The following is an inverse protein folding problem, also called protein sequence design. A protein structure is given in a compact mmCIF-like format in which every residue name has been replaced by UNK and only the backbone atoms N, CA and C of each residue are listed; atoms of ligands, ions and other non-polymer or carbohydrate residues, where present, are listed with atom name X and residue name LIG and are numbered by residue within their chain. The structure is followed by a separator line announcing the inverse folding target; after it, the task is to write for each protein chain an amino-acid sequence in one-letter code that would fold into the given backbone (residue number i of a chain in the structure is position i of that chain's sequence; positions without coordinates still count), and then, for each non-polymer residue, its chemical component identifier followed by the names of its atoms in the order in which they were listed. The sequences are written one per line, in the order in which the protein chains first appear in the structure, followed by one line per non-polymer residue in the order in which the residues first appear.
data_IF_292454000499
#
_entry.id   IF_292454000499
#
_cell.length_a   1.000
_cell.length_b   1.000
_cell.length_c   1.000
_cell.angle_alpha   90.00
_cell.angle_beta   90.00
_cell.angle_gamma   90.00
#
_symmetry.space_group_name_H-M   'P 1'
#
loop_
_entity.id
_entity.type
_entity.pdbx_description
1 polymer ?
#
# COMPACT_ATOMS: atom_id res chain seq x y z
N UNK A 1 -4.63 -11.91 -17.34
CA UNK A 1 -6.05 -11.56 -16.31
C UNK A 1 -5.94 -9.70 -15.89
N UNK A 2 -7.12 -9.81 -15.88
CA UNK A 2 -7.74 -8.37 -15.84
C UNK A 2 -7.69 -8.43 -13.76
N UNK A 3 -7.19 -7.08 -13.50
CA UNK A 3 -6.85 -6.30 -12.54
C UNK A 3 -8.46 -6.45 -11.76
N UNK A 4 -8.39 -7.52 -10.88
CA UNK A 4 -9.85 -7.48 -9.88
C UNK A 4 -9.36 -5.85 -8.86
N UNK A 5 -11.06 -6.01 -8.42
CA UNK A 5 -11.20 -4.55 -7.47
C UNK A 5 -12.22 -5.64 -6.61
N UNK A 6 -12.00 -5.53 -5.28
CA UNK A 6 -12.36 -5.96 -4.22
C UNK A 6 -12.61 -4.98 -2.99
N UNK A 7 -13.92 -4.62 -2.44
CA UNK A 7 -14.32 -4.03 -1.68
C UNK A 7 -14.50 -5.44 -0.63
N UNK A 8 -13.97 -4.67 0.71
CA UNK A 8 -14.41 -5.67 1.82
C UNK A 8 -15.11 -4.62 2.95
N UNK A 9 -16.38 -5.07 2.96
CA UNK A 9 -17.11 -4.32 4.15
C UNK A 9 -16.62 -4.80 5.22
N UNK A 10 -16.32 -3.67 6.17
CA UNK A 10 -16.05 -4.47 7.82
C UNK A 10 -17.21 -3.31 9.02
N UNK A 11 -17.66 -3.95 9.68
CA UNK A 11 -19.10 -3.39 10.46
C UNK A 11 -18.05 -2.05 10.99
N UNK A 12 -17.09 -2.31 11.43
CA UNK A 12 -16.41 -1.04 12.39
C UNK A 12 -14.68 -1.73 11.93
N UNK A 13 -13.63 -0.13 12.47
CA UNK A 13 -12.14 -0.53 12.73
C UNK A 13 -12.07 -1.51 13.73
N UNK A 14 -12.23 -2.12 14.18
CA UNK A 14 -12.23 -3.39 14.96
C UNK A 14 -12.03 -4.91 14.12
N UNK A 15 -13.25 -4.90 13.32
CA UNK A 15 -13.25 -5.98 12.69
C UNK A 15 -11.97 -5.67 11.31
N UNK A 16 -12.32 -4.35 10.84
CA UNK A 16 -11.07 -4.07 9.83
C UNK A 16 -9.61 -4.34 9.93
N UNK A 17 -9.20 -3.92 10.96
CA UNK A 17 -7.81 -4.02 11.75
C UNK A 17 -7.84 -5.75 11.91
N UNK A 18 -8.88 -6.74 12.06
CA UNK A 18 -8.64 -8.13 12.49
C UNK A 18 -8.68 -8.58 11.09
N UNK A 19 -9.71 -7.87 10.06
CA UNK A 19 -9.65 -8.87 8.58
C UNK A 19 -7.85 -7.86 7.88
N UNK A 20 -7.70 -7.02 8.25
CA UNK A 20 -6.37 -6.76 7.64
C UNK A 20 -5.19 -7.74 7.84
N UNK A 21 -5.30 -7.82 9.40
CA UNK A 21 -4.24 -8.83 9.95
C UNK A 21 -4.35 -10.16 9.40
N UNK A 22 -5.26 -10.68 9.81
CA UNK A 22 -5.38 -12.05 9.24
C UNK A 22 -5.75 -12.02 7.19
N UNK A 23 -6.22 -11.22 6.50
CA UNK A 23 -5.63 -11.59 5.02
C UNK A 23 -3.99 -11.33 4.52
N UNK A 24 -3.06 -10.09 5.41
CA UNK A 24 -1.59 -10.29 5.63
C UNK A 24 -1.05 -11.62 6.13
N UNK A 25 -1.76 -11.99 7.57
CA UNK A 25 -0.93 -13.16 7.92
C UNK A 25 -1.32 -14.47 6.68
N UNK A 26 -2.39 -14.63 6.02
CA UNK A 26 -3.11 -15.46 4.86
C UNK A 26 -1.93 -15.30 3.59
N UNK A 27 -1.82 -13.88 3.04
CA UNK A 27 -0.64 -13.58 1.79
C UNK A 27 0.48 -14.23 1.87
N UNK A 28 0.87 -13.62 3.07
CA UNK A 28 2.65 -14.43 3.65
C UNK A 28 2.93 -15.93 3.42
N UNK A 29 1.82 -16.39 4.43
CA UNK A 29 1.42 -17.94 4.88
C UNK A 29 1.88 -18.35 2.87
N UNK A 30 1.11 -18.41 1.97
CA UNK A 30 0.98 -18.48 0.33
C UNK A 30 1.95 -17.84 0.02
N UNK A 31 3.17 -17.17 0.57
CA UNK A 31 4.47 -16.64 -0.46
C UNK A 31 4.10 -15.40 -1.54
N UNK A 32 2.88 -15.38 -1.15
CA UNK A 32 2.03 -13.98 -2.49
C UNK A 32 2.46 -12.93 -2.25
N UNK A 33 3.30 -12.13 -3.61
CA UNK A 33 4.12 -10.55 -2.95
C UNK A 33 2.39 -9.91 -2.92
N UNK A 34 2.77 -9.16 -1.98
CA UNK A 34 1.49 -8.00 -1.49
C UNK A 34 2.12 -6.63 -1.29
N UNK A 35 1.09 -5.40 -1.65
CA UNK A 35 2.22 -4.50 -1.19
C UNK A 35 0.64 -3.72 -0.15
N UNK A 36 0.92 -3.14 0.90
CA UNK A 36 0.30 -2.59 1.91
C UNK A 36 0.10 -0.90 1.99
N UNK A 37 -0.82 -0.23 1.69
CA UNK A 37 -1.41 0.52 2.30
C UNK A 37 -2.09 0.84 3.34
N UNK A 38 -1.47 1.19 4.82
CA UNK A 38 -2.32 1.82 5.87
C UNK A 38 -1.28 2.57 6.55
N UNK A 39 -1.87 3.72 6.33
CA UNK A 39 -1.55 5.09 7.18
C UNK A 39 -0.71 4.68 8.80
N UNK A 40 -1.83 4.10 9.60
CA UNK A 40 -1.89 4.09 11.09
C UNK A 40 -0.56 2.77 11.19
N UNK A 41 0.67 3.24 11.95
CA UNK A 41 1.41 2.34 12.22
C UNK A 41 2.51 1.73 11.22
N UNK A 42 2.29 2.78 10.22
CA UNK A 42 3.30 2.07 8.67
C UNK A 42 4.39 2.25 9.17
N UNK A 43 5.01 3.50 10.23
CA UNK A 43 6.46 3.88 9.53
C UNK A 43 7.39 4.16 11.45
N UNK A 44 8.45 3.53 11.25
CA UNK A 44 9.25 3.74 12.72
C UNK A 44 9.26 4.80 13.11
N UNK A 45 9.15 5.71 13.96
CA UNK A 45 9.20 7.27 13.94
C UNK A 45 10.97 7.46 14.70
N UNK A 46 11.38 6.82 15.00
CA UNK A 46 12.76 7.30 15.53
C UNK A 46 13.61 7.22 14.27
N UNK A 47 13.89 6.66 13.44
CA UNK A 47 14.58 6.24 11.96
C UNK A 47 13.58 7.13 10.89
N UNK A 48 14.72 7.00 9.72
CA UNK A 48 14.36 8.14 8.43
C UNK A 48 13.47 7.34 7.41
N UNK A 49 13.11 7.56 6.66
CA UNK A 49 12.37 7.22 5.64
C UNK A 49 12.87 5.85 4.86
N UNK A 50 14.17 6.43 4.58
CA UNK A 50 15.12 5.28 3.82
C UNK A 50 15.48 4.01 4.55
N UNK A 51 15.78 4.22 5.89
CA UNK A 51 15.83 3.03 6.91
C UNK A 51 14.71 2.21 7.09
N UNK A 52 13.18 3.18 6.92
CA UNK A 52 12.04 2.36 7.22
C UNK A 52 11.61 1.27 6.11
N UNK A 53 11.77 1.91 4.61
CA UNK A 53 11.66 1.42 3.52
C UNK A 53 12.76 -0.08 3.29
N UNK A 54 14.17 0.30 3.87
CA UNK A 54 14.97 -0.88 4.06
C UNK A 54 14.77 -1.43 4.47
N UNK A 55 14.10 -1.78 6.17
CA UNK A 55 14.40 -2.65 6.36
C UNK A 55 12.53 -3.83 6.21
N UNK A 56 11.83 -3.43 5.74
CA UNK A 56 11.07 -4.23 4.38
C UNK A 56 11.87 -5.31 3.52
N UNK A 57 12.55 -4.48 2.67
CA UNK A 57 13.15 -4.98 1.43
C UNK A 57 14.32 -6.07 2.17
N UNK A 58 15.12 -5.61 3.48
CA UNK A 58 16.01 -6.50 3.99
C UNK A 58 15.04 -8.01 4.46
N UNK A 59 14.01 -7.29 5.31
CA UNK A 59 13.34 -8.67 6.30
C UNK A 59 12.54 -9.44 5.16
N UNK A 60 12.17 -9.16 4.30
CA UNK A 60 11.72 -9.95 2.84
C UNK A 60 12.30 -10.56 1.66
N UNK A 61 13.63 -9.90 1.23
CA UNK A 61 14.40 -9.91 0.22
C UNK A 61 15.91 -9.96 0.42
N UNK A 62 16.26 -9.84 1.65
CA UNK A 62 17.73 -9.99 2.22
C UNK A 62 18.41 -8.66 1.46
N UNK A 63 18.09 -7.77 0.63
CA UNK A 63 18.70 -6.66 0.32
C UNK A 63 19.41 -5.53 0.75
N UNK A 64 20.56 -5.15 0.94
CA UNK A 64 21.23 -4.03 1.07
C UNK A 64 21.02 -3.00 0.83
N UNK A 65 20.93 -1.72 2.15
CA UNK A 65 20.45 -0.68 2.05
C UNK A 65 21.18 0.29 0.74
N UNK A 66 22.48 0.11 0.32
CA UNK A 66 22.95 0.07 -0.66
C UNK A 66 22.35 -0.37 -1.96
N UNK A 67 21.97 -1.00 -2.13
CA UNK A 67 20.91 -1.86 -3.09
C UNK A 67 19.59 -0.88 -3.28
N UNK A 68 18.88 -0.84 -2.17
CA UNK A 68 17.46 -1.03 -2.02
C UNK A 68 17.59 1.08 -2.53
N UNK A 69 18.55 1.81 -2.00
CA UNK A 69 18.53 3.61 -2.12
C UNK A 69 18.23 4.03 -3.18
N UNK A 70 18.90 3.72 -4.66
CA UNK A 70 18.90 3.49 -6.04
C UNK A 70 17.23 3.44 -6.67
N UNK A 71 16.83 1.97 -6.04
CA UNK A 71 15.67 1.66 -6.20
C UNK A 71 14.36 2.78 -5.81
N UNK A 72 14.56 2.78 -4.85
CA UNK A 72 13.60 3.86 -4.01
C UNK A 72 13.68 5.44 -4.76
N UNK A 73 14.95 5.83 -4.95
CA UNK A 73 14.86 7.03 -5.83
C UNK A 73 14.45 7.25 -7.07
N UNK A 74 14.17 6.19 -7.77
CA UNK A 74 13.60 5.83 -9.15
C UNK A 74 12.24 5.96 -8.66
N UNK A 75 11.50 4.90 -7.93
CA UNK A 75 10.37 4.72 -7.56
C UNK A 75 9.73 6.27 -7.30
N UNK A 76 10.72 6.97 -6.26
CA UNK A 76 10.12 8.56 -5.87
C UNK A 76 10.02 9.12 -7.05
N UNK A 77 10.61 9.32 -8.09
CA UNK A 77 11.02 9.92 -9.13
C UNK A 77 9.89 9.78 -10.07
N UNK A 78 8.90 8.32 -10.44
CA UNK A 78 8.04 8.11 -11.10
C UNK A 78 6.69 8.44 -10.46
N UNK A 79 7.09 8.79 -9.33
CA UNK A 79 5.83 9.37 -8.73
C UNK A 79 5.66 10.66 -8.73
N UNK A 80 6.94 11.66 -9.35
CA UNK A 80 7.00 12.74 -9.45
C UNK A 80 7.84 13.73 -8.33
N UNK A 81 8.33 13.12 -7.46
CA UNK A 81 9.36 13.44 -6.84
C UNK A 81 10.83 13.86 -7.06
N UNK A 82 11.33 14.98 -7.79
CA UNK A 82 12.44 14.99 -8.39
C UNK A 82 13.87 14.59 -7.41
N UNK A 83 14.93 14.47 -8.09
CA UNK A 83 15.98 14.22 -6.97
C UNK A 83 16.73 14.55 -5.88
N UNK A 84 16.20 16.03 -5.76
CA UNK A 84 15.84 16.26 -4.60
C UNK A 84 15.54 16.42 -3.44
N UNK A 85 14.11 16.67 -4.17
CA UNK A 85 12.58 16.15 -3.48
C UNK A 85 12.89 14.81 -2.51
N UNK A 86 13.23 14.10 -3.40
CA UNK A 86 12.97 12.46 -3.24
C UNK A 86 14.05 12.31 -2.28
N UNK A 87 15.67 12.88 -2.56
CA UNK A 87 16.37 13.01 -1.35
C UNK A 87 15.78 13.34 -0.08
N UNK A 88 15.64 14.77 0.28
CA UNK A 88 14.85 14.88 1.21
C UNK A 88 13.89 13.92 1.87
N UNK A 89 12.61 13.73 0.91
CA UNK A 89 11.30 12.57 1.58
C UNK A 89 12.32 11.82 2.23
N UNK A 90 13.44 10.86 1.81
CA UNK A 90 14.39 9.96 1.89
C UNK A 90 15.02 9.99 3.75
N UNK A 91 15.51 11.07 3.61
CA UNK A 91 16.44 11.60 4.76
C UNK A 91 15.41 12.06 5.88
N UNK A 92 14.27 12.11 5.61
CA UNK A 92 13.22 13.03 6.31
C UNK A 92 12.65 11.37 7.77
N UNK A 93 12.51 12.24 8.77
CA UNK A 93 11.44 11.32 10.20
C UNK A 93 10.01 11.32 9.41
N UNK A 94 9.46 10.12 9.85
CA UNK A 94 7.99 10.25 9.10
C UNK A 94 7.33 11.25 10.15
N UNK A 95 7.74 11.82 11.74
CA UNK A 95 6.98 13.31 11.49
C UNK A 95 7.55 14.59 11.09
N UNK A 96 8.18 14.70 10.20
CA UNK A 96 8.32 15.38 9.50
C UNK A 96 7.75 15.51 7.80
N UNK A 97 6.91 14.55 7.29
CA UNK A 97 6.24 14.18 6.45
C UNK A 97 4.89 15.02 6.20
N UNK A 98 4.93 15.79 5.45
CA UNK A 98 3.39 15.93 5.09
C UNK A 98 2.04 14.76 4.75
N UNK A 99 0.96 14.66 5.01
CA UNK A 99 0.68 13.68 4.68
C UNK A 99 0.51 12.81 3.43
N UNK A 100 0.61 13.33 2.25
CA UNK A 100 0.93 13.18 0.99
C UNK A 100 2.55 12.55 0.82
N UNK A 101 2.90 12.93 1.15
CA UNK A 101 4.42 12.78 1.30
C UNK A 101 4.31 11.17 1.87
N UNK A 102 3.66 11.08 3.22
CA UNK A 102 3.81 9.90 3.72
C UNK A 102 2.87 8.75 3.01
N UNK A 103 1.55 9.49 2.33
CA UNK A 103 1.38 8.14 1.59
C UNK A 103 2.45 7.93 0.43
N UNK A 104 2.72 9.16 -0.52
CA UNK A 104 3.98 8.39 -1.38
C UNK A 104 4.99 7.23 -1.03
N UNK A 105 5.14 7.84 0.28
CA UNK A 105 6.32 6.61 1.04
C UNK A 105 5.72 5.65 0.95
N UNK A 106 4.55 5.48 1.64
CA UNK A 106 3.76 4.06 1.63
C UNK A 106 3.41 3.38 0.31
N UNK A 107 3.15 4.16 -0.53
CA UNK A 107 2.92 3.72 -1.43
C UNK A 107 4.60 2.67 -2.62
N UNK A 108 5.65 3.96 -2.27
CA UNK A 108 6.97 3.14 -2.39
C UNK A 108 7.24 1.70 -1.68
N UNK A 109 7.20 2.14 -0.25
CA UNK A 109 7.19 0.49 0.23
C UNK A 109 6.25 -0.31 -0.25
N UNK A 110 5.20 -0.30 -0.51
CA UNK A 110 4.51 -1.07 -1.30
C UNK A 110 5.23 -1.91 -2.58
N UNK A 111 5.71 -0.72 -3.65
CA UNK A 111 5.81 -1.32 -4.71
C UNK A 111 7.18 -2.00 -5.11
N UNK A 112 7.75 -1.73 -3.69
CA UNK A 112 9.70 -2.83 -3.28
C UNK A 112 8.94 -4.03 -3.56
N UNK A 113 7.65 -4.18 -3.45
CA UNK A 113 7.47 -6.43 -2.67
C UNK A 113 7.12 -6.53 -4.34
N UNK A 114 6.83 -5.66 -5.15
CA UNK A 114 6.38 -6.22 -6.58
C UNK A 114 5.11 -6.78 -6.45
N UNK A 115 4.25 -5.96 -5.82
CA UNK A 115 2.68 -6.65 -5.69
C UNK A 115 2.28 -7.06 -6.66
N UNK A 116 1.96 -7.95 -6.82
CA UNK A 116 -0.14 -8.68 -7.46
C UNK A 116 -0.57 -7.96 -7.26
N UNK A 117 -1.10 -8.20 -5.70
CA UNK A 117 -2.01 -7.52 -5.01
C UNK A 117 -1.90 -6.11 -3.81
N UNK A 118 -2.56 -4.95 -4.32
CA UNK A 118 -2.60 -4.41 -3.42
C UNK A 118 -3.81 -4.11 -2.19
N UNK A 119 -3.20 -4.17 -1.36
CA UNK A 119 -3.73 -4.23 0.13
C UNK A 119 -3.92 -2.85 0.60
N UNK A 120 -5.19 -3.01 1.04
CA UNK A 120 -5.58 -1.41 1.33
C UNK A 120 -6.37 -1.14 2.48
N UNK A 121 -6.31 0.02 3.43
CA UNK A 121 -7.21 0.54 4.34
C UNK A 121 -7.58 1.58 3.76
N UNK A 122 -8.73 1.56 3.85
CA UNK A 122 -10.21 3.02 3.11
C UNK A 122 -9.24 4.51 4.07
N UNK A 123 -8.88 4.35 5.30
CA UNK A 123 -7.98 5.12 5.59
C UNK A 123 -6.99 6.17 5.09
N UNK A 124 -6.16 5.12 4.19
CA UNK A 124 -4.94 5.59 2.97
C UNK A 124 -5.67 6.99 2.44
N UNK A 125 -7.03 6.49 1.79
CA UNK A 125 -7.96 7.37 1.23
C UNK A 125 -8.45 8.15 1.78
N UNK A 126 -8.38 8.16 2.86
CA UNK A 126 -9.21 9.33 3.80
C UNK A 126 -8.71 10.80 3.40
N UNK A 127 -9.38 11.78 3.62
CA UNK A 127 -8.48 13.04 2.60
C UNK A 127 -8.10 13.12 2.09
N UNK A 128 -8.16 12.51 1.09
CA UNK A 128 -7.82 12.77 -0.42
C UNK A 128 -7.78 14.15 -0.51
N UNK A 129 -7.14 15.03 -0.88
CA UNK A 129 -7.08 16.18 -1.55
C UNK A 129 -6.53 16.16 -2.91
N UNK A 130 -6.95 17.65 -3.64
CA UNK A 130 -6.21 17.41 -5.00
C UNK A 130 -5.05 17.22 -5.10
N UNK A 131 -3.98 17.19 -4.58
CA UNK A 131 -2.03 16.94 -4.56
C UNK A 131 -2.54 15.34 -4.24
N UNK A 132 -3.61 14.41 -3.74
CA UNK A 132 -2.85 13.23 -3.62
C UNK A 132 -3.75 12.33 -4.64
N UNK A 133 -4.90 13.07 -5.37
CA UNK A 133 -4.96 12.75 -6.78
C UNK A 133 -3.94 12.58 -8.28
N UNK A 134 -3.37 13.69 -7.92
CA UNK A 134 -1.82 13.87 -8.79
C UNK A 134 -1.36 12.81 -8.68
N UNK A 135 -1.13 12.25 -7.17
CA UNK A 135 -0.27 11.10 -6.72
C UNK A 135 -0.67 9.86 -7.25
N UNK A 136 -2.26 9.82 -6.88
CA UNK A 136 -2.81 8.28 -7.70
C UNK A 136 -2.40 8.22 -9.71
N UNK A 137 -2.65 9.49 -9.74
CA UNK A 137 -2.50 9.49 -11.40
C UNK A 137 -1.04 8.82 -12.18
N UNK A 138 -0.13 9.81 -11.33
CA UNK A 138 1.26 9.29 -11.44
C UNK A 138 1.60 7.85 -11.18
N UNK A 139 1.09 7.42 -9.81
CA UNK A 139 1.05 5.80 -9.57
C UNK A 139 0.20 5.02 -10.93
N UNK A 140 -0.44 5.45 -11.18
CA UNK A 140 -1.48 4.41 -12.00
C UNK A 140 -0.64 3.46 -13.22
N UNK A 141 0.03 3.91 -13.84
CA UNK A 141 1.16 3.24 -14.72
C UNK A 141 1.91 2.20 -13.68
N UNK A 142 2.11 2.17 -12.40
CA UNK A 142 3.14 1.23 -11.62
C UNK A 142 1.74 0.37 -11.30
N UNK A 143 0.77 0.59 -11.06
CA UNK A 143 0.10 0.02 -10.06
C UNK A 143 -1.52 -0.69 -10.93
N UNK A 144 -1.23 -0.14 -12.26
CA UNK A 144 -2.46 -0.82 -12.88
C UNK A 144 -2.25 -1.88 -13.22
N UNK A 145 -1.62 -3.19 -13.03
CA UNK A 145 -1.53 -4.60 -13.16
C UNK A 145 -1.80 -5.37 -11.67
N UNK A 146 -2.11 -3.99 -11.04
CA UNK A 146 -2.35 -5.43 -9.37
C UNK A 146 -3.77 -5.20 -9.13
N UNK A 147 -4.25 -6.14 -8.60
CA UNK A 147 -5.11 -6.84 -7.54
C UNK A 147 -5.42 -5.43 -6.58
N UNK A 148 -6.56 -4.98 -6.82
CA UNK A 148 -6.88 -4.06 -5.03
C UNK A 148 -7.64 -4.65 -4.44
N UNK A 149 -7.00 -4.71 -3.28
CA UNK A 149 -8.22 -5.68 -2.20
C UNK A 149 -8.38 -3.77 -1.03
N UNK A 150 -9.57 -3.49 -0.75
CA UNK A 150 -10.29 -2.31 0.17
C UNK A 150 -10.73 -2.87 1.25
N UNK A 151 -9.85 -2.50 2.24
CA UNK A 151 -10.95 -2.94 3.78
C UNK A 151 -11.93 -1.54 3.92
N UNK A 152 -12.49 -1.13 4.12
CA UNK A 152 -13.76 -0.18 4.60
C UNK A 152 -14.65 -0.68 5.66
N UNK A 153 -14.56 0.50 6.91
CA UNK A 153 -15.38 0.57 7.65
C UNK A 153 -16.33 1.10 7.97
N UNK A 154 -16.01 2.50 6.76
CA UNK A 154 -17.01 3.30 6.05
C UNK A 154 -18.00 2.20 5.50
N UNK A 155 -19.42 3.26 5.94
CA UNK A 155 -20.56 2.23 5.28
C UNK A 155 -21.26 2.92 3.70
N UNK A 156 -20.19 3.72 3.47
CA UNK A 156 -20.47 4.86 2.31
C UNK A 156 -20.55 3.53 0.67
N UNK A 157 -21.62 4.77 0.15
CA UNK A 157 -21.39 3.64 -1.24
C UNK A 157 -20.36 4.17 -2.17
N UNK A 158 -19.53 2.60 -2.46
CA UNK A 158 -18.52 3.46 -3.41
C UNK A 158 -18.27 4.40 -4.92
N UNK A 159 -17.90 5.05 -4.78
CA UNK A 159 -17.65 5.87 -6.14
C UNK A 159 -18.02 5.14 -7.19
N UNK A 160 -19.53 5.97 -8.15
CA UNK A 160 -19.55 5.19 -9.25
C UNK A 160 -18.61 4.77 -10.45
N UNK A 161 -17.50 5.48 -10.02
CA UNK A 161 -16.48 5.25 -11.39
C UNK A 161 -15.79 4.51 -11.67
N UNK A 162 -15.63 3.41 -10.02
CA UNK A 162 -15.09 2.19 -9.87
C UNK A 162 -15.69 0.79 -10.04
N UNK A 163 -15.49 -0.35 -10.84
CA UNK A 163 -16.46 -1.09 -10.70
C UNK A 163 -15.73 -2.30 -9.47
N UNK A 164 -15.91 -1.80 -8.25
CA UNK A 164 -15.88 -2.46 -7.24
C UNK A 164 -16.48 -3.90 -6.80
N UNK A 165 -16.23 -4.71 -6.93
CA UNK A 165 -16.66 -6.12 -6.49
C UNK A 165 -16.96 -6.17 -5.17
N UNK A 166 -18.04 -6.32 -4.29
CA UNK A 166 -18.13 -6.43 -2.70
C UNK A 166 -18.08 -7.86 -3.01
N UNK A 167 -17.11 -8.03 -1.45
CA UNK A 167 -17.00 -9.07 -1.13
C UNK A 167 -16.76 -9.43 0.61
N UNK A 168 -17.28 -10.87 0.91
CA UNK A 168 -16.89 -10.85 2.43
C UNK A 168 -15.56 -11.56 2.23
N UNK A 169 -15.17 -11.32 3.85
CA UNK A 169 -13.24 -12.00 4.34
C UNK A 169 -13.59 -13.18 4.02
N UNK A 170 -14.88 -14.06 4.75
CA UNK A 170 -14.84 -15.21 4.86
C UNK A 170 -15.07 -16.02 2.98
N UNK A 171 -15.95 -15.36 2.28
CA UNK A 171 -15.56 -15.65 0.67
C UNK A 171 -14.48 -15.65 -0.21
N UNK A 172 -13.65 -14.70 0.31
CA UNK A 172 -12.35 -14.27 -0.03
C UNK A 172 -11.62 -15.40 0.27
N UNK A 173 -11.13 -15.33 1.57
CA UNK A 173 -10.42 -16.55 2.01
C UNK A 173 -10.86 -18.04 1.58
N UNK A 174 -11.99 -18.40 1.20
CA UNK A 174 -12.34 -19.44 0.59
C UNK A 174 -12.44 -19.73 -1.01
N UNK A 175 -12.61 -18.58 -1.37
CA UNK A 175 -12.00 -18.76 -2.98
C UNK A 175 -10.21 -18.76 -3.41
N UNK A 176 -9.83 -18.58 -2.29
CA UNK A 176 -7.99 -19.08 -2.06
C UNK A 176 -8.01 -20.46 -1.75
N UNK A 177 -9.12 -20.84 -0.68
CA UNK A 177 -8.26 -22.41 -0.41
C UNK A 177 -8.43 -23.12 -1.06
N UNK A 178 -9.95 -22.42 -2.61
CA UNK A 178 -10.23 -23.95 -3.60
C UNK A 178 -9.15 -23.74 -4.86
N UNK A 179 -8.56 -22.43 -5.37
CA UNK A 179 -7.94 -22.54 -5.89
C UNK A 179 -6.48 -23.48 -5.73
N UNK A 180 -5.95 -24.38 -4.65
CA UNK A 180 -5.26 -25.53 -4.53
C UNK A 180 -5.53 -26.85 -5.05
#
# INVERSE_FOLDING_TARGET
MTARRLLLACRDAEEKNQALDTVCAFLHQRKQPFGLLALRGALLSNINVAENLWLCANWHRQQSAEAVLPVLQQQLAKLGYEHANGARILAARPAQLSATDLRAVILARALLMEPAIMLADNDWFAGVLHADRDLMQRAGPLIAHCHWWVLSDDQGEPVSDVDWQRCDLSMLLNEFKNEC
#
